data_IF_951592966731
#
_entry.id   IF_951592966731
#
_cell.length_a   1.000
_cell.length_b   1.000
_cell.length_c   1.000
_cell.angle_alpha   90.00
_cell.angle_beta   90.00
_cell.angle_gamma   90.00
#
_symmetry.space_group_name_H-M   'P 1'
#
loop_
_entity.id
_entity.type
_entity.pdbx_description
1 polymer ?
#
# COMPACT_ATOMS: atom_id res chain seq x y z
N UNK A 1 9.78 -2.94 -5.32
CA UNK A 1 10.87 -2.13 -4.88
C UNK A 1 9.94 -1.92 -3.53
N UNK A 2 11.41 -1.75 -2.38
CA UNK A 2 10.72 -0.80 -0.93
C UNK A 2 11.59 -0.40 -0.96
N UNK A 3 11.32 0.86 -0.53
CA UNK A 3 11.98 1.82 0.19
C UNK A 3 11.86 2.70 1.56
N UNK A 4 12.50 1.80 2.30
CA UNK A 4 12.16 1.64 3.96
C UNK A 4 13.55 2.37 4.69
N UNK A 5 13.34 3.80 3.93
CA UNK A 5 14.49 4.57 4.43
C UNK A 5 14.22 6.20 5.16
N UNK A 6 14.62 6.79 6.21
CA UNK A 6 14.13 8.50 7.13
C UNK A 6 15.24 9.15 5.97
N UNK A 7 15.66 8.83 4.98
CA UNK A 7 16.48 9.95 4.54
C UNK A 7 15.88 10.80 3.63
N UNK A 8 16.59 12.23 3.14
CA UNK A 8 16.22 13.23 2.18
C UNK A 8 15.89 13.51 1.37
N UNK A 9 16.35 12.22 0.63
CA UNK A 9 15.99 12.31 -1.30
C UNK A 9 15.10 10.98 -1.43
N UNK A 10 14.37 10.83 -0.49
CA UNK A 10 12.98 9.25 -0.86
C UNK A 10 12.44 9.78 -2.25
N UNK A 11 12.04 10.91 -2.30
CA UNK A 11 11.54 11.76 -3.26
C UNK A 11 12.19 11.26 -4.73
N UNK A 12 13.37 10.88 -4.71
CA UNK A 12 14.30 11.00 -5.73
C UNK A 12 14.33 9.76 -6.23
N UNK A 13 14.53 9.00 -5.10
CA UNK A 13 14.85 7.62 -5.38
C UNK A 13 13.65 6.60 -5.79
N UNK A 14 12.28 7.29 -5.31
CA UNK A 14 10.60 7.20 -5.43
C UNK A 14 10.59 7.01 -6.83
N UNK A 15 10.78 8.75 -7.41
CA UNK A 15 11.23 9.24 -8.88
C UNK A 15 11.55 8.70 -10.28
N UNK A 16 13.22 7.81 -9.82
CA UNK A 16 13.43 6.98 -10.72
C UNK A 16 12.79 5.60 -10.54
N UNK A 17 12.56 5.05 -9.29
CA UNK A 17 11.86 3.85 -9.86
C UNK A 17 10.41 3.67 -10.19
N UNK A 18 9.99 5.17 -10.47
CA UNK A 18 8.47 4.69 -10.98
C UNK A 18 8.88 5.61 -12.46
N UNK A 19 9.59 6.12 -12.84
CA UNK A 19 10.65 6.10 -14.44
C UNK A 19 10.74 4.64 -14.92
N UNK A 20 11.37 4.28 -14.47
CA UNK A 20 11.49 2.76 -13.93
C UNK A 20 10.79 1.64 -14.87
N UNK A 21 9.50 2.03 -14.72
CA UNK A 21 8.31 1.37 -14.65
C UNK A 21 8.36 0.25 -13.78
N UNK A 22 8.85 0.33 -12.84
CA UNK A 22 8.31 -1.01 -11.68
C UNK A 22 7.22 -0.80 -10.67
N UNK A 23 6.33 -1.89 -11.19
CA UNK A 23 4.90 -2.35 -11.19
C UNK A 23 4.82 -1.95 -9.46
N UNK A 24 5.76 -2.21 -8.79
CA UNK A 24 5.22 -1.90 -6.96
C UNK A 24 6.32 -1.19 -6.91
N UNK A 25 6.21 0.45 -6.53
CA UNK A 25 7.03 1.15 -5.41
C UNK A 25 6.34 1.27 -4.12
N UNK A 26 7.03 0.75 -2.63
CA UNK A 26 6.50 0.63 -1.71
C UNK A 26 7.19 1.83 -0.81
N UNK A 27 6.70 2.49 -0.49
CA UNK A 27 7.28 3.90 0.76
C UNK A 27 6.84 3.44 2.30
N UNK A 28 7.92 3.23 3.03
CA UNK A 28 7.85 3.15 4.58
C UNK A 28 8.00 4.37 5.02
N UNK A 29 6.68 5.19 5.17
CA UNK A 29 6.85 7.03 5.01
C UNK A 29 5.95 7.27 6.29
N UNK A 30 5.07 8.25 7.09
CA UNK A 30 4.19 9.01 7.61
C UNK A 30 3.20 9.63 6.32
N UNK A 31 1.88 9.79 6.68
CA UNK A 31 1.20 10.09 6.18
C UNK A 31 1.66 12.05 5.44
N UNK A 32 2.13 12.44 6.68
CA UNK A 32 3.46 13.75 5.77
C UNK A 32 3.95 13.44 5.27
N UNK A 33 5.19 12.64 5.06
CA UNK A 33 6.53 12.74 4.45
C UNK A 33 5.78 11.89 2.82
N UNK A 34 5.13 11.02 2.96
CA UNK A 34 3.79 10.55 2.16
C UNK A 34 3.15 11.75 0.94
N UNK A 35 2.77 12.39 1.56
CA UNK A 35 2.12 13.86 0.93
C UNK A 35 3.30 14.70 0.12
N UNK A 36 4.41 15.10 0.68
CA UNK A 36 5.38 15.48 0.76
C UNK A 36 6.42 14.30 -0.85
N UNK A 37 6.39 13.54 -0.68
CA UNK A 37 6.69 12.78 -1.87
C UNK A 37 6.07 12.85 -3.25
N UNK A 38 5.11 13.01 -2.95
CA UNK A 38 3.72 12.76 -3.88
C UNK A 38 3.55 13.81 -4.63
N UNK A 39 3.75 15.11 -3.87
CA UNK A 39 3.77 16.79 -4.68
C UNK A 39 5.08 16.94 -5.68
N UNK A 40 5.84 16.65 -4.68
CA UNK A 40 7.50 16.54 -5.35
C UNK A 40 7.37 15.52 -6.69
N UNK A 41 6.62 14.34 -6.83
CA UNK A 41 6.74 13.06 -7.88
C UNK A 41 6.05 14.21 -9.08
N UNK A 42 4.65 14.51 -8.65
CA UNK A 42 3.59 15.56 -9.54
C UNK A 42 4.50 16.79 -10.24
N UNK A 43 5.27 17.66 -9.37
CA UNK A 43 5.98 19.17 -9.87
C UNK A 43 6.51 18.50 -10.71
N UNK A 44 7.33 17.10 -10.77
CA UNK A 44 8.51 16.41 -11.20
C UNK A 44 8.16 15.71 -13.08
N UNK A 45 6.39 15.66 -12.75
CA UNK A 45 6.33 15.18 -14.13
C UNK A 45 5.89 13.74 -14.18
N UNK A 46 5.57 13.19 -12.91
CA UNK A 46 5.36 11.74 -13.11
C UNK A 46 3.66 11.55 -12.91
N UNK A 47 3.61 11.05 -14.42
CA UNK A 47 2.19 11.15 -15.03
C UNK A 47 1.57 10.00 -13.82
N UNK A 48 -0.05 10.00 -14.18
CA UNK A 48 -1.03 9.43 -13.27
C UNK A 48 -0.76 8.33 -13.44
N UNK A 49 -1.03 7.85 -14.18
CA UNK A 49 -0.42 6.22 -14.76
C UNK A 49 0.79 5.58 -14.10
N UNK A 50 2.05 6.06 -14.32
CA UNK A 50 2.92 6.02 -13.19
C UNK A 50 2.59 6.16 -11.56
N UNK A 51 1.95 6.89 -11.02
CA UNK A 51 1.69 6.87 -9.74
C UNK A 51 0.40 5.69 -9.30
N UNK A 52 0.07 5.19 -10.24
CA UNK A 52 -0.93 3.86 -10.08
C UNK A 52 0.58 3.04 -9.54
N UNK A 53 1.74 2.70 -9.86
CA UNK A 53 2.79 2.30 -9.33
C UNK A 53 3.10 2.16 -7.96
N UNK A 54 2.69 3.32 -7.57
CA UNK A 54 3.20 4.27 -6.03
C UNK A 54 2.62 3.81 -4.85
N UNK A 55 3.07 3.09 -3.62
CA UNK A 55 2.53 2.70 -2.75
C UNK A 55 2.93 3.39 -1.84
N UNK A 56 2.24 4.48 -0.83
CA UNK A 56 2.88 5.18 0.00
C UNK A 56 1.82 5.63 0.65
N UNK A 57 1.79 5.73 2.05
CA UNK A 57 2.80 4.33 2.86
C UNK A 57 2.22 3.38 2.20
N UNK A 58 3.12 2.19 2.50
CA UNK A 58 3.08 0.82 1.75
C UNK A 58 2.52 0.09 3.30
N UNK A 59 1.62 -0.95 2.74
CA UNK A 59 1.26 -1.96 3.87
C UNK A 59 0.00 -1.61 3.87
N UNK A 60 -0.77 -3.12 4.39
CA UNK A 60 -2.18 -2.94 5.21
C UNK A 60 -2.41 -2.27 6.57
N UNK A 61 -3.70 -1.25 6.69
CA UNK A 61 -3.53 -1.09 7.55
C UNK A 61 -4.08 -2.27 9.40
N UNK A 62 -3.06 -2.71 9.63
CA UNK A 62 -2.93 -3.34 10.91
C UNK A 62 -2.56 -2.92 11.88
N UNK A 63 -2.40 -1.62 12.18
CA UNK A 63 -1.81 -0.69 13.22
C UNK A 63 -0.93 -1.35 13.48
N UNK A 64 -0.08 -1.32 12.89
CA UNK A 64 1.54 -1.74 13.08
C UNK A 64 2.19 -0.63 13.90
N UNK A 65 2.94 -1.32 14.78
CA UNK A 65 3.79 -0.22 15.66
C UNK A 65 5.48 -1.22 15.87
N UNK A 66 5.52 -2.15 15.68
CA UNK A 66 6.99 -2.79 15.34
C UNK A 66 7.53 -3.08 14.31
N UNK A 67 9.24 -3.16 14.17
CA UNK A 67 9.58 -3.37 12.59
C UNK A 67 9.03 -4.63 11.91
N UNK A 68 8.34 -5.70 12.97
CA UNK A 68 7.59 -6.45 12.14
C UNK A 68 6.69 -6.94 12.23
N UNK A 69 5.84 -6.21 12.58
CA UNK A 69 4.40 -5.77 12.02
C UNK A 69 4.23 -4.54 11.11
N UNK A 70 5.36 -3.81 11.08
CA UNK A 70 5.60 -3.02 9.89
C UNK A 70 5.81 -4.10 8.62
N UNK A 71 6.61 -4.67 8.77
CA UNK A 71 7.13 -5.75 7.99
C UNK A 71 5.87 -7.15 7.60
N UNK A 72 5.44 -7.11 8.21
CA UNK A 72 3.95 -8.02 8.05
C UNK A 72 3.06 -7.34 7.30
N UNK A 73 2.48 -6.10 7.51
CA UNK A 73 1.54 -5.45 7.04
C UNK A 73 2.13 -5.03 5.59
N UNK A 74 3.00 -4.96 5.19
CA UNK A 74 3.82 -4.73 4.28
C UNK A 74 3.57 -6.17 3.07
N UNK A 75 4.37 -7.11 3.29
CA UNK A 75 3.65 -8.53 2.93
C UNK A 75 2.43 -8.54 2.32
N UNK A 76 1.21 -8.24 3.51
CA UNK A 76 0.40 -9.09 3.58
C UNK A 76 -0.54 -8.06 2.32
N UNK A 77 0.37 -6.89 2.11
CA UNK A 77 -0.46 -5.81 0.92
C UNK A 77 0.21 -6.43 -0.26
N UNK A 78 1.11 -6.63 -0.70
CA UNK A 78 1.79 -7.25 -1.83
C UNK A 78 1.07 -8.75 -2.26
N UNK A 79 1.27 -9.61 -1.29
CA UNK A 79 0.14 -10.73 -1.65
C UNK A 79 -1.14 -10.34 -1.58
N UNK A 80 -2.19 -9.92 -1.32
CA UNK A 80 -3.39 -9.21 -1.02
C UNK A 80 -3.77 -8.71 -2.73
N UNK A 81 -2.53 -7.59 -3.29
CA UNK A 81 -2.67 -7.12 -4.71
C UNK A 81 -2.27 -8.55 -5.33
N UNK A 82 -1.04 -9.22 -5.13
CA UNK A 82 -0.79 -10.17 -6.18
C UNK A 82 -2.11 -11.43 -6.27
N UNK A 83 -3.38 -11.31 -5.26
CA UNK A 83 -4.06 -12.43 -5.36
C UNK A 83 -5.46 -11.79 -5.49
N UNK A 84 -5.68 -10.31 -6.00
CA UNK A 84 -6.35 -9.90 -5.84
C UNK A 84 -7.42 -9.44 -4.80
N UNK A 85 -6.71 -9.98 -3.87
CA UNK A 85 -7.60 -9.84 -2.92
C UNK A 85 -8.36 -8.51 -1.90
N UNK A 86 -9.13 -8.72 -1.30
CA UNK A 86 -9.58 -7.15 -0.52
C UNK A 86 -9.21 -6.95 0.92
N UNK A 87 -8.41 -7.76 1.52
CA UNK A 87 -8.45 -7.56 2.87
C UNK A 87 -9.31 -7.31 3.90
N UNK A 88 -10.48 -7.36 3.54
CA UNK A 88 -11.49 -7.71 4.07
C UNK A 88 -11.15 -9.39 5.04
N UNK A 89 -12.36 -8.81 6.63
CA UNK A 89 -11.89 -10.47 7.30
C UNK A 89 -12.98 -11.52 6.64
N UNK A 90 -12.32 -12.26 6.38
CA UNK A 90 -13.26 -13.77 5.59
C UNK A 90 -14.35 -14.03 6.14
N UNK A 91 -14.83 -14.07 7.54
CA UNK A 91 -15.80 -14.18 8.43
C UNK A 91 -17.15 -12.60 8.07
N UNK A 92 -16.89 -11.97 7.23
CA UNK A 92 -17.59 -10.84 7.15
C UNK A 92 -18.45 -11.23 5.36
N UNK A 93 -17.19 -11.92 4.74
CA UNK A 93 -17.78 -12.74 3.50
C UNK A 93 -18.60 -13.73 3.69
N UNK A 94 -18.70 -14.62 4.52
CA UNK A 94 -19.60 -15.65 4.27
C UNK A 94 -20.77 -14.95 5.08
N UNK A 95 -22.47 -15.14 4.50
CA UNK A 95 -23.10 -14.68 4.88
C UNK A 95 -23.93 -15.87 6.34
N UNK A 96 -24.70 -15.23 7.42
CA UNK A 96 -25.09 -15.83 7.82
C UNK A 96 -26.26 -16.49 7.61
N UNK A 97 -26.03 -17.96 7.62
CA UNK A 97 -27.07 -18.93 7.07
C UNK A 97 -28.48 -19.30 8.32
N UNK A 98 -28.46 -18.48 9.23
CA UNK A 98 -29.45 -18.52 10.06
C UNK A 98 -30.89 -17.95 9.97
N UNK A 99 -31.25 -16.94 9.09
CA UNK A 99 -32.15 -16.04 8.57
C UNK A 99 -32.92 -16.87 8.09
N UNK A 100 -32.87 -17.74 7.33
CA UNK A 100 -33.80 -18.87 6.35
C UNK A 100 -34.63 -19.68 6.33
N UNK A 101 -34.79 -19.86 8.23
CA UNK A 101 -35.49 -20.74 8.90
C UNK A 101 -36.60 -20.30 9.68
N UNK A 102 -36.53 -19.06 10.19
CA UNK A 102 -37.51 -18.64 10.90
C UNK A 102 -38.22 -18.14 10.10
N UNK A 103 -38.74 -17.53 9.18
CA UNK A 103 -39.70 -17.20 8.30
C UNK A 103 -40.40 -18.08 7.67
N UNK A 104 -40.74 -19.57 7.99
CA UNK A 104 -41.52 -20.67 7.31
C UNK A 104 -42.66 -21.19 8.33
#
# INVERSE_FOLDING_TARGET
>A
FILATHHRNDDKITFDALKKGIPYVGVVASAKKTGIIKNYLVENGISTKELDNLYAPTGLDLKAQTPEQIALSILSEMVMLNNEGSGVKMRTLVPDEIDEEISS
#
